data_IF_320068282513
#
_entry.id   IF_320068282513
#
_cell.length_a   1.000
_cell.length_b   1.000
_cell.length_c   1.000
_cell.angle_alpha   90.00
_cell.angle_beta   90.00
_cell.angle_gamma   90.00
#
_symmetry.space_group_name_H-M   'P 1'
#
loop_
_entity.id
_entity.type
_entity.pdbx_description
1 polymer ?
#
# COMPACT_ATOMS: atom_id res chain seq x y z
N UNK A 1 10.92 -3.67 -7.71
CA UNK A 1 9.70 -4.23 -7.58
C UNK A 1 9.12 -5.07 -8.13
N UNK A 2 8.53 -6.08 -7.75
CA UNK A 2 7.26 -7.14 -8.48
C UNK A 2 6.30 -7.56 -7.62
N UNK A 3 5.03 -7.61 -8.40
CA UNK A 3 3.74 -7.56 -8.20
C UNK A 3 2.84 -8.95 -8.32
N UNK A 4 2.59 -9.63 -7.27
CA UNK A 4 1.94 -10.63 -6.93
C UNK A 4 0.08 -10.31 -7.58
N UNK A 5 0.07 -10.10 -8.80
CA UNK A 5 -1.45 -9.91 -8.60
C UNK A 5 -2.52 -11.08 -9.24
N UNK A 6 -1.34 -12.24 -9.42
CA UNK A 6 -2.25 -13.58 -9.48
C UNK A 6 -2.25 -14.50 -7.82
N UNK A 7 -2.17 -13.91 -7.08
CA UNK A 7 -2.39 -13.87 -5.24
C UNK A 7 -3.66 -12.80 -4.93
N UNK A 8 -3.31 -11.98 -4.87
CA UNK A 8 -4.12 -10.93 -4.90
C UNK A 8 -4.65 -10.24 -5.98
N UNK A 9 -6.33 -9.81 -6.14
CA UNK A 9 -6.90 -9.52 -7.20
C UNK A 9 -7.81 -8.41 -6.88
N UNK A 10 -8.56 -7.30 -7.16
CA UNK A 10 -9.06 -6.80 -7.07
C UNK A 10 -10.39 -6.95 -6.03
N UNK A 11 -10.98 -8.35 -6.42
CA UNK A 11 -12.20 -8.83 -5.63
C UNK A 11 -12.02 -9.21 -4.07
N UNK A 12 -10.71 -9.85 -3.91
CA UNK A 12 -10.28 -10.31 -2.92
C UNK A 12 -9.59 -9.07 -2.17
N UNK A 13 -9.16 -8.23 -2.55
CA UNK A 13 -7.89 -6.96 -2.14
C UNK A 13 -8.57 -6.54 -0.90
N UNK A 14 -9.88 -6.27 -0.60
CA UNK A 14 -10.28 -5.66 0.68
C UNK A 14 -10.34 -6.94 1.94
N UNK A 15 -10.38 -8.11 1.54
CA UNK A 15 -10.86 -8.95 2.45
C UNK A 15 -9.16 -9.33 2.98
N UNK A 16 -8.13 -9.12 1.95
CA UNK A 16 -7.13 -9.53 2.34
C UNK A 16 -6.61 -7.89 3.11
N UNK A 17 -6.89 -7.13 2.84
CA UNK A 17 -6.43 -5.95 4.19
C UNK A 17 -7.10 -6.46 5.05
N UNK A 18 -8.16 -6.36 5.71
CA UNK A 18 -8.89 -6.97 6.78
C UNK A 18 -8.27 -7.93 7.65
N UNK A 19 -8.61 -9.42 6.99
CA UNK A 19 -7.42 -9.84 7.25
C UNK A 19 -5.50 -10.03 8.32
N UNK A 20 -5.18 -8.59 7.88
CA UNK A 20 -4.25 -8.15 8.52
C UNK A 20 -4.02 -6.93 9.67
N UNK A 21 -5.68 -6.49 9.82
CA UNK A 21 -6.30 -5.91 10.55
C UNK A 21 -5.41 -5.70 12.25
N UNK A 22 -4.86 -4.75 13.01
CA UNK A 22 -4.24 -4.89 14.01
C UNK A 22 -2.80 -5.09 13.84
N UNK A 23 -2.35 -5.68 12.70
CA UNK A 23 -0.68 -6.04 12.80
C UNK A 23 -0.01 -4.70 12.37
N UNK A 24 1.15 -4.59 13.18
CA UNK A 24 2.29 -3.70 12.73
C UNK A 24 2.69 -3.28 10.86
N UNK A 25 2.64 -2.41 10.12
CA UNK A 25 2.96 -2.17 9.30
C UNK A 25 4.13 -0.86 9.42
N UNK A 26 5.37 -1.32 8.22
CA UNK A 26 5.60 0.38 8.39
C UNK A 26 6.14 0.61 6.92
N UNK A 27 5.97 2.19 6.87
CA UNK A 27 5.77 2.91 5.70
C UNK A 27 7.35 2.80 4.88
N UNK A 28 7.42 2.86 4.04
CA UNK A 28 8.36 2.97 2.93
C UNK A 28 9.85 3.69 3.29
N UNK A 29 9.60 4.83 4.31
CA UNK A 29 10.70 5.69 5.39
C UNK A 29 10.68 5.41 6.87
N UNK A 30 10.05 3.95 6.89
CA UNK A 30 10.38 2.82 8.15
C UNK A 30 9.62 3.62 9.27
N UNK A 31 8.81 4.47 9.09
CA UNK A 31 7.50 4.51 10.27
C UNK A 31 6.56 3.70 10.17
N UNK A 32 6.70 3.17 11.98
CA UNK A 32 5.46 2.04 12.69
C UNK A 32 3.96 2.50 12.28
N UNK A 33 3.30 1.83 12.03
CA UNK A 33 1.93 1.85 12.38
C UNK A 33 0.89 0.93 12.28
N UNK A 34 -0.02 1.12 12.80
CA UNK A 34 -1.15 -0.39 13.09
C UNK A 34 -2.12 0.30 12.36
N UNK A 35 -3.34 -0.35 12.14
CA UNK A 35 -4.82 0.06 11.53
C UNK A 35 -5.58 -0.65 11.88
N UNK A 36 -7.07 -0.20 12.30
CA UNK A 36 -8.62 -0.18 12.19
C UNK A 36 -9.04 -0.27 11.31
N UNK A 37 -10.32 -1.48 10.72
CA UNK A 37 -11.24 -1.21 9.94
C UNK A 37 -12.43 -1.19 10.13
N UNK A 38 -13.46 -0.30 9.94
CA UNK A 38 -14.65 0.45 10.02
C UNK A 38 -15.44 0.31 8.68
N UNK A 39 -16.27 -1.04 8.50
CA UNK A 39 -17.30 -1.02 7.24
C UNK A 39 -16.18 -0.75 6.14
N UNK A 40 -15.98 0.33 5.23
CA UNK A 40 -15.31 0.31 4.01
C UNK A 40 -14.25 0.99 4.10
N UNK A 41 -13.43 1.29 5.37
CA UNK A 41 -12.41 2.20 5.38
C UNK A 41 -11.71 1.73 6.58
N UNK A 42 -10.30 2.24 6.38
CA UNK A 42 -9.19 1.87 7.65
C UNK A 42 -8.58 2.90 7.88
N UNK A 43 -8.53 2.74 9.50
CA UNK A 43 -8.30 4.21 9.88
C UNK A 43 -6.43 3.61 10.84
N UNK A 44 -5.63 4.47 10.49
CA UNK A 44 -4.33 4.42 10.84
C UNK A 44 -4.54 4.74 12.23
N UNK A 45 -3.35 4.90 13.62
CA UNK A 45 -3.10 5.05 14.29
C UNK A 45 -2.39 6.60 14.27
N UNK A 46 -1.59 6.80 13.15
CA UNK A 46 -1.25 7.80 12.57
C UNK A 46 -1.88 9.09 12.25
N UNK A 47 -3.08 8.53 11.97
CA UNK A 47 -3.71 9.88 10.93
C UNK A 47 -5.23 10.32 11.63
N UNK A 48 -5.85 11.47 11.24
CA UNK A 48 -6.83 11.83 11.77
C UNK A 48 -8.27 11.24 10.33
N UNK A 49 -7.83 11.19 9.17
CA UNK A 49 -8.72 10.74 8.16
C UNK A 49 -8.57 9.27 8.13
N UNK A 50 -9.39 8.44 7.73
CA UNK A 50 -9.93 7.39 7.06
C UNK A 50 -9.33 7.57 5.75
N UNK A 51 -8.46 5.82 5.29
CA UNK A 51 -8.61 5.45 3.52
C UNK A 51 -9.96 4.88 3.25
N UNK A 52 -10.92 4.93 2.36
CA UNK A 52 -11.69 4.37 2.17
C UNK A 52 -11.12 3.02 1.03
N UNK A 53 -11.99 2.20 1.25
CA UNK A 53 -11.71 0.60 0.07
C UNK A 53 -11.37 1.01 -1.22
N UNK A 54 -12.62 2.11 -1.74
CA UNK A 54 -12.24 2.90 -2.89
C UNK A 54 -10.64 3.41 -3.29
N UNK A 55 -10.08 3.61 -2.24
CA UNK A 55 -9.17 4.45 -2.80
C UNK A 55 -7.69 3.09 -2.92
N UNK A 56 -8.12 2.35 -2.09
CA UNK A 56 -7.02 1.12 -2.08
C UNK A 56 -7.51 0.76 -3.63
N UNK A 57 -8.56 0.22 -4.28
CA UNK A 57 -9.33 -0.26 -5.22
C UNK A 57 -8.28 0.68 -6.15
N UNK A 58 -9.02 1.95 -6.29
CA UNK A 58 -8.10 2.81 -7.22
C UNK A 58 -6.16 2.69 -7.14
N UNK A 59 -6.09 2.51 -6.17
CA UNK A 59 -4.39 2.40 -6.31
C UNK A 59 -3.84 1.19 -6.73
N UNK A 60 -4.68 0.51 -6.40
CA UNK A 60 -4.40 -0.69 -7.33
C UNK A 60 -4.80 -0.90 -8.67
N UNK A 61 -5.80 -0.91 -9.08
CA UNK A 61 -5.94 -0.05 -10.68
C UNK A 61 -5.31 0.29 -11.38
N UNK A 62 -4.25 1.42 -10.82
CA UNK A 62 -3.59 2.18 -11.45
C UNK A 62 -1.51 1.53 -11.67
N UNK A 63 -1.92 0.76 -10.22
CA UNK A 63 -0.32 0.33 -10.37
C UNK A 63 -0.43 -0.92 -11.16
N UNK A 64 -1.37 -1.63 -11.59
CA UNK A 64 -1.83 -2.74 -12.78
C UNK A 64 -1.30 -1.83 -14.03
N UNK A 65 -2.17 -0.53 -14.25
CA UNK A 65 -2.17 -0.08 -15.69
C UNK A 65 -0.74 0.38 -16.01
N UNK A 66 -0.10 1.06 -15.12
CA UNK A 66 1.40 1.50 -15.04
C UNK A 66 2.66 0.97 -15.12
N UNK A 67 2.28 -0.53 -14.46
CA UNK A 67 3.58 -1.57 -14.08
C UNK A 67 3.62 -2.37 -15.01
N UNK A 68 2.41 -3.07 -15.22
CA UNK A 68 2.04 -4.34 -16.18
C UNK A 68 1.83 -4.20 -17.37
N UNK A 69 2.27 -5.51 -18.14
CA UNK A 69 2.08 -5.44 -19.84
C UNK A 69 3.18 -4.43 -20.85
N UNK A 70 3.52 -4.70 -21.95
CA UNK A 70 3.94 -4.70 -22.63
C UNK A 70 4.31 -2.92 -23.04
N UNK A 71 3.00 -2.48 -22.67
CA UNK A 71 3.07 -0.96 -22.97
C UNK A 71 2.85 0.12 -22.20
N UNK A 72 2.90 -0.54 -20.75
CA UNK A 72 2.89 0.45 -19.30
C UNK A 72 4.32 1.16 -19.11
N UNK A 73 3.71 2.58 -19.01
CA UNK A 73 4.87 3.33 -19.11
C UNK A 73 5.69 3.14 -17.61
N UNK A 74 5.68 1.90 -16.68
CA UNK A 74 6.42 2.39 -15.38
C UNK A 74 6.96 2.84 -14.82
N UNK A 75 5.93 3.86 -14.56
CA UNK A 75 6.05 4.90 -13.53
C UNK A 75 5.80 4.88 -12.33
N UNK A 76 5.60 3.94 -11.87
CA UNK A 76 5.38 3.65 -10.25
C UNK A 76 6.80 3.15 -9.88
N UNK A 77 7.13 4.35 -8.59
CA UNK A 77 8.26 4.24 -8.12
C UNK A 77 8.13 4.11 -7.01
N UNK A 78 7.11 4.52 -6.44
CA UNK A 78 6.67 4.41 -5.18
C UNK A 78 5.30 4.42 -4.62
N UNK A 79 5.25 5.02 -3.26
CA UNK A 79 3.83 5.63 -2.61
C UNK A 79 3.75 6.83 -3.66
N UNK A 80 4.21 8.36 -3.31
CA UNK A 80 3.36 8.82 -4.36
C UNK A 80 3.29 8.87 -5.40
N UNK A 81 3.95 8.24 -6.50
CA UNK A 81 3.57 7.97 -7.59
C UNK A 81 1.90 7.23 -7.82
N UNK A 82 1.28 6.10 -6.82
CA UNK A 82 -0.36 6.48 -6.77
C UNK A 82 -0.98 7.36 -6.45
N UNK A 83 -0.28 8.59 -6.48
CA UNK A 83 -1.12 9.87 -6.93
C UNK A 83 -2.68 9.48 -6.03
N UNK A 84 -2.97 8.92 -4.71
CA UNK A 84 -4.10 8.51 -4.06
C UNK A 84 -3.61 9.38 -2.51
N UNK A 85 -4.71 9.47 -1.89
CA UNK A 85 -4.91 10.08 -0.50
C UNK A 85 -4.41 8.91 0.49
N UNK A 86 -3.14 9.40 1.07
CA UNK A 86 -2.63 7.89 2.19
C UNK A 86 -1.67 7.19 1.16
N UNK A 87 -1.50 7.90 0.31
CA UNK A 87 -0.17 6.88 -0.47
C UNK A 87 0.85 6.06 0.52
N UNK A 88 1.55 6.70 1.27
CA UNK A 88 2.06 6.16 2.02
C UNK A 88 1.98 4.66 2.88
N UNK A 89 0.64 5.11 3.24
CA UNK A 89 -0.06 3.74 3.91
C UNK A 89 -0.30 2.89 3.34
N UNK A 90 -1.32 3.60 1.96
CA UNK A 90 -1.71 2.27 0.79
C UNK A 90 -0.33 1.67 0.34
N UNK A 91 0.68 2.40 0.26
CA UNK A 91 1.66 1.60 -0.22
C UNK A 91 2.50 0.38 0.62
N UNK A 92 2.33 0.79 1.95
CA UNK A 92 3.07 0.50 3.27
C UNK A 92 1.66 -1.64 3.21
N UNK A 93 0.75 -0.89 3.40
CA UNK A 93 -0.18 -2.18 3.25
C UNK A 93 -0.55 -2.87 2.18
N UNK A 94 0.04 -2.41 0.84
CA UNK A 94 0.04 -3.61 -0.43
C UNK A 94 1.80 -4.05 -0.18
N UNK A 95 2.40 -3.25 0.60
CA UNK A 95 3.70 -4.15 1.11
C UNK A 95 3.86 -5.58 2.27
N UNK A 96 2.30 -5.16 2.81
CA UNK A 96 2.95 -5.76 4.43
C UNK A 96 1.39 -7.22 3.43
N UNK A 97 0.81 -7.27 3.17
CA UNK A 97 -0.30 -7.95 2.62
C UNK A 97 0.42 -9.22 1.31
N UNK A 98 1.35 -8.43 1.04
CA UNK A 98 2.46 -9.16 -0.34
C UNK A 98 2.01 -9.18 -1.37
N UNK A 99 1.09 -7.64 -1.44
CA UNK A 99 0.84 -6.99 -3.15
C UNK A 99 2.06 -6.84 -3.79
N UNK A 100 2.89 -6.09 -3.55
CA UNK A 100 4.23 -5.20 -3.87
C UNK A 100 5.36 -6.20 -2.85
N UNK A 101 6.14 -6.53 -3.69
CA UNK A 101 7.59 -7.00 -3.07
C UNK A 101 8.83 -5.96 -3.64
N UNK A 102 9.21 -5.35 -2.17
CA UNK A 102 10.62 -4.60 -3.23
C UNK A 102 11.39 -4.74 -1.35
N UNK A 103 12.85 -4.58 -2.06
CA UNK A 103 13.65 -4.22 -0.86
C UNK A 103 13.30 -3.07 0.56
N UNK A 104 13.23 -3.41 1.74
CA UNK A 104 13.11 -2.05 2.17
C UNK A 104 14.21 -1.53 2.99
N UNK A 105 14.48 -0.37 2.31
CA UNK A 105 15.62 0.50 2.57
C UNK A 105 15.09 1.43 4.09
N UNK A 106 15.71 0.62 4.98
CA UNK A 106 15.73 1.77 6.27
C UNK A 106 16.59 2.45 6.12
N UNK A 107 16.19 3.83 6.09
CA UNK A 107 17.23 5.03 6.23
C UNK A 107 17.72 5.40 7.30
N UNK A 108 19.17 4.86 7.99
CA UNK A 108 19.63 4.85 8.74
C UNK A 108 19.68 6.75 9.44
N UNK A 109 19.41 7.00 10.35
CA UNK A 109 19.24 8.63 11.19
C UNK A 109 21.20 8.57 10.88
N UNK A 110 21.56 9.24 10.36
CA UNK A 110 22.81 9.64 10.59
C UNK A 110 22.80 11.12 11.29
N UNK A 111 23.10 10.68 12.70
CA UNK A 111 23.09 11.60 13.64
C UNK A 111 24.18 12.60 13.08
N UNK A 112 23.99 13.86 12.40
CA UNK A 112 25.59 14.30 12.56
C UNK A 112 25.29 15.42 13.40
#
# INVERSE_FOLDING_TARGET
>A
MKLNTSKITVPGLWDEIRAYEGKQFLTKKGLPFTYTIKGGELFTDRRERSITRSTFEKAYEKLIQDQIGENAPKKIVGPKTLNVYGAPYVWAVFMGIGLIEEPMYVQQEIDM
#
